data_IF_881163797807
#
_entry.id   IF_881163797807
#
_cell.length_a   1.000
_cell.length_b   1.000
_cell.length_c   1.000
_cell.angle_alpha   90.00
_cell.angle_beta   90.00
_cell.angle_gamma   90.00
#
_symmetry.space_group_name_H-M   'P 1'
#
loop_
_entity.id
_entity.type
_entity.pdbx_description
1 polymer ?
#
# COMPACT_ATOMS: atom_id res chain seq x y z
N UNK A 1 -26.67 -3.61 -58.02
CA UNK A 1 -27.32 -4.76 -56.99
C UNK A 1 -26.01 -6.05 -56.97
N UNK A 2 -25.89 -6.83 -57.71
CA UNK A 2 -24.84 -7.99 -57.85
C UNK A 2 -23.74 -7.43 -56.77
N UNK A 3 -23.40 -6.67 -57.66
CA UNK A 3 -21.66 -6.32 -57.21
C UNK A 3 -22.16 -5.46 -55.87
N UNK A 4 -23.11 -4.49 -55.29
CA UNK A 4 -23.79 -4.27 -53.97
C UNK A 4 -23.37 -5.18 -53.05
N UNK A 5 -24.26 -6.55 -53.40
CA UNK A 5 -24.38 -7.62 -52.21
C UNK A 5 -23.09 -7.95 -51.97
N UNK A 6 -21.81 -8.21 -52.89
CA UNK A 6 -20.68 -8.67 -52.85
C UNK A 6 -20.11 -7.82 -51.84
N UNK A 7 -20.29 -6.86 -52.08
CA UNK A 7 -19.48 -5.70 -50.93
C UNK A 7 -19.80 -5.93 -49.75
N UNK A 8 -21.91 -6.16 -49.59
CA UNK A 8 -22.05 -5.97 -48.57
C UNK A 8 -22.02 -7.45 -47.53
N UNK A 9 -22.04 -8.31 -47.97
CA UNK A 9 -21.72 -10.34 -47.89
C UNK A 9 -20.30 -10.34 -47.33
N UNK A 10 -19.31 -9.87 -48.30
CA UNK A 10 -18.15 -10.23 -48.78
C UNK A 10 -17.81 -11.15 -49.85
N UNK A 11 -17.35 -11.24 -50.58
CA UNK A 11 -17.16 -12.24 -51.73
C UNK A 11 -17.54 -13.51 -51.67
N UNK A 12 -16.86 -14.50 -51.01
CA UNK A 12 -16.46 -15.74 -50.53
C UNK A 12 -18.03 -15.84 -49.69
N UNK A 13 -18.60 -15.48 -49.14
CA UNK A 13 -19.26 -15.64 -48.15
C UNK A 13 -21.12 -15.28 -49.59
N UNK A 14 -20.95 -14.16 -50.16
CA UNK A 14 -21.69 -14.29 -51.63
C UNK A 14 -21.91 -15.17 -52.51
N UNK A 15 -20.50 -16.08 -52.34
CA UNK A 15 -20.51 -17.31 -53.46
C UNK A 15 -20.82 -18.12 -52.39
N UNK A 16 -20.86 -18.62 -51.39
CA UNK A 16 -21.44 -19.39 -50.63
C UNK A 16 -23.02 -19.16 -50.44
N UNK A 17 -23.63 -18.18 -50.08
CA UNK A 17 -24.94 -17.87 -50.29
C UNK A 17 -25.66 -18.13 -51.70
N UNK A 18 -25.07 -18.01 -52.79
CA UNK A 18 -26.04 -17.88 -54.02
C UNK A 18 -25.64 -19.47 -54.02
N UNK A 19 -24.34 -20.40 -53.96
CA UNK A 19 -24.86 -21.70 -53.68
C UNK A 19 -26.06 -22.37 -53.17
N UNK A 20 -25.95 -21.78 -51.72
CA UNK A 20 -26.85 -22.75 -50.81
C UNK A 20 -27.85 -21.87 -51.20
N UNK A 21 -28.91 -20.84 -51.54
CA UNK A 21 -30.11 -20.65 -52.22
C UNK A 21 -30.53 -21.06 -53.74
N UNK A 22 -29.32 -21.87 -54.35
CA UNK A 22 -29.39 -22.03 -55.77
C UNK A 22 -29.75 -21.04 -57.01
N UNK A 23 -28.85 -20.10 -56.31
CA UNK A 23 -29.08 -18.79 -57.45
C UNK A 23 -27.78 -18.87 -58.05
N UNK A 24 -26.63 -19.69 -58.37
CA UNK A 24 -25.93 -19.28 -59.13
C UNK A 24 -25.63 -18.94 -60.71
N UNK A 25 -26.52 -20.14 -61.42
CA UNK A 25 -27.14 -20.20 -62.75
C UNK A 25 -27.57 -19.08 -63.04
N UNK A 26 -28.27 -18.59 -62.32
CA UNK A 26 -29.53 -17.53 -62.31
C UNK A 26 -28.90 -16.35 -62.60
N UNK A 27 -27.59 -15.86 -61.51
CA UNK A 27 -26.73 -15.14 -61.82
C UNK A 27 -25.75 -15.42 -62.92
N UNK A 28 -25.66 -15.86 -63.33
CA UNK A 28 -24.53 -15.74 -64.68
C UNK A 28 -25.31 -16.04 -65.95
N UNK A 29 -26.49 -15.78 -66.01
CA UNK A 29 -27.50 -15.72 -67.48
C UNK A 29 -26.89 -14.14 -68.01
N UNK A 30 -27.33 -14.73 -69.23
CA UNK A 30 -27.28 -13.34 -69.78
C UNK A 30 -28.95 -12.57 -69.93
N UNK A 31 -29.94 -12.99 -69.60
CA UNK A 31 -31.47 -12.63 -69.70
C UNK A 31 -31.41 -11.50 -67.72
N UNK A 32 -31.67 -10.01 -68.08
CA UNK A 32 -31.43 -9.50 -67.05
C UNK A 32 -32.87 -10.36 -66.07
N UNK A 33 -34.24 -10.68 -66.56
CA UNK A 33 -35.29 -11.67 -65.98
C UNK A 33 -34.45 -12.78 -64.74
N UNK A 34 -33.72 -13.35 -65.49
CA UNK A 34 -33.21 -14.28 -64.94
C UNK A 34 -32.08 -14.14 -63.71
N UNK A 35 -31.36 -12.84 -63.81
CA UNK A 35 -30.42 -12.91 -62.75
C UNK A 35 -31.24 -11.44 -61.82
N UNK A 36 -32.16 -10.87 -61.72
CA UNK A 36 -33.20 -10.46 -61.08
C UNK A 36 -33.64 -11.41 -60.34
N UNK A 37 -34.10 -12.83 -60.74
CA UNK A 37 -34.58 -13.67 -60.02
C UNK A 37 -33.50 -14.32 -58.86
N UNK A 38 -32.11 -14.55 -59.53
CA UNK A 38 -31.12 -15.04 -58.87
C UNK A 38 -30.92 -14.20 -57.33
N UNK A 39 -31.16 -12.56 -57.89
CA UNK A 39 -30.79 -11.78 -56.54
C UNK A 39 -32.12 -11.90 -55.41
N UNK A 40 -33.57 -11.94 -56.19
CA UNK A 40 -34.43 -12.48 -55.23
C UNK A 40 -34.32 -13.62 -54.19
N UNK A 41 -33.81 -14.81 -54.79
CA UNK A 41 -33.65 -16.16 -53.82
C UNK A 41 -32.38 -15.90 -52.92
N UNK A 42 -31.61 -15.08 -53.15
CA UNK A 42 -30.53 -14.57 -52.50
C UNK A 42 -30.98 -13.64 -51.35
N UNK A 43 -31.42 -12.77 -51.23
CA UNK A 43 -32.19 -11.49 -50.22
C UNK A 43 -33.15 -12.34 -49.58
N UNK A 44 -34.06 -13.16 -50.38
CA UNK A 44 -35.34 -13.49 -49.38
C UNK A 44 -34.96 -15.08 -48.98
N UNK A 45 -33.77 -15.26 -49.07
CA UNK A 45 -33.15 -17.26 -48.85
C UNK A 45 -35.01 -17.87 -48.99
N UNK A 46 -34.83 -17.92 -50.47
CA UNK A 46 -36.20 -18.61 -50.56
C UNK A 46 -35.72 -19.51 -51.88
N UNK A 47 -35.75 -21.01 -52.13
CA UNK A 47 -35.55 -21.38 -53.44
C UNK A 47 -36.53 -21.70 -54.42
N UNK A 48 -38.04 -21.62 -54.01
CA UNK A 48 -38.51 -21.52 -54.35
C UNK A 48 -39.73 -20.34 -55.15
N UNK A 49 -38.66 -19.54 -55.30
CA UNK A 49 -39.21 -18.42 -56.16
C UNK A 49 -38.91 -18.90 -57.68
N UNK A 50 -39.50 -18.84 -57.99
CA UNK A 50 -39.96 -19.27 -59.67
C UNK A 50 -40.14 -17.95 -60.75
N UNK A 51 -41.13 -16.97 -60.04
CA UNK A 51 -41.64 -16.27 -60.82
C UNK A 51 -41.26 -14.69 -59.97
N UNK A 52 -40.64 -13.43 -60.88
CA UNK A 52 -40.48 -12.21 -60.02
C UNK A 52 -41.97 -11.74 -59.84
N UNK A 53 -41.79 -11.38 -58.75
CA UNK A 53 -42.90 -11.34 -57.82
C UNK A 53 -43.30 -9.52 -57.70
N UNK A 54 -43.32 -9.14 -59.32
CA UNK A 54 -43.70 -7.75 -59.92
C UNK A 54 -44.35 -7.83 -60.84
N UNK A 55 -45.08 -6.56 -60.92
CA UNK A 55 -45.56 -6.83 -62.29
C UNK A 55 -44.72 -6.42 -63.80
N UNK A 56 -43.37 -5.54 -63.17
CA UNK A 56 -42.29 -5.83 -64.45
C UNK A 56 -41.04 -5.44 -63.87
N UNK A 57 -40.67 -5.77 -64.39
CA UNK A 57 -38.54 -6.37 -64.30
C UNK A 57 -38.74 -4.74 -63.51
N UNK A 58 -38.45 -3.90 -64.01
CA UNK A 58 -38.26 -2.20 -63.72
C UNK A 58 -38.44 -2.11 -62.17
N UNK A 59 -39.69 -2.73 -61.60
CA UNK A 59 -40.45 -2.50 -60.65
C UNK A 59 -40.15 -3.53 -59.90
N UNK A 60 -39.31 -5.11 -60.14
CA UNK A 60 -38.93 -5.70 -59.12
C UNK A 60 -37.47 -4.87 -58.62
N UNK A 61 -36.57 -4.56 -60.00
CA UNK A 61 -35.37 -4.09 -59.48
C UNK A 61 -34.89 -2.69 -58.44
N UNK A 62 -36.35 -1.99 -58.63
CA UNK A 62 -36.87 -0.69 -57.42
C UNK A 62 -36.67 -1.59 -56.10
N UNK A 63 -37.65 -2.61 -56.02
CA UNK A 63 -37.78 -3.32 -54.95
C UNK A 63 -36.75 -4.05 -54.25
N UNK A 64 -35.81 -4.09 -55.06
CA UNK A 64 -34.50 -5.03 -54.70
C UNK A 64 -33.56 -3.74 -54.05
N UNK A 65 -33.90 -2.83 -55.07
CA UNK A 65 -32.69 -1.45 -54.69
C UNK A 65 -33.00 -1.04 -53.50
N UNK A 66 -34.38 -1.09 -53.03
CA UNK A 66 -34.53 -0.40 -51.81
C UNK A 66 -33.97 -1.40 -50.51
N UNK A 67 -34.51 -2.90 -51.02
CA UNK A 67 -33.80 -3.71 -49.90
C UNK A 67 -32.25 -3.48 -49.46
N UNK A 68 -31.68 -3.40 -50.85
CA UNK A 68 -29.92 -3.87 -50.31
C UNK A 68 -29.96 -2.17 -50.17
N UNK A 69 -30.54 -1.25 -50.22
CA UNK A 69 -30.19 0.01 -49.70
C UNK A 69 -30.56 0.12 -48.06
N UNK A 70 -32.04 -0.32 -47.41
CA UNK A 70 -32.06 -0.81 -46.16
C UNK A 70 -31.01 -1.76 -45.56
N UNK A 71 -30.37 -3.01 -46.13
CA UNK A 71 -29.15 -3.93 -45.53
C UNK A 71 -28.15 -3.12 -45.37
N UNK A 72 -27.57 -2.04 -46.27
CA UNK A 72 -26.51 -1.43 -46.30
C UNK A 72 -26.44 -0.24 -45.38
N UNK A 73 -28.07 0.15 -44.55
CA UNK A 73 -27.94 1.20 -43.97
C UNK A 73 -27.57 0.73 -43.05
N UNK A 74 -28.34 -0.22 -42.34
CA UNK A 74 -27.93 -1.45 -41.17
C UNK A 74 -26.50 -1.71 -40.60
N UNK A 75 -25.51 -2.15 -42.06
CA UNK A 75 -24.53 -2.94 -41.96
C UNK A 75 -23.59 -0.90 -41.73
N UNK A 76 -24.11 -0.40 -41.86
CA UNK A 76 -23.24 0.92 -41.59
C UNK A 76 -23.31 1.20 -40.40
N UNK A 77 -24.45 1.05 -39.36
CA UNK A 77 -24.72 1.31 -38.32
C UNK A 77 -24.14 0.11 -37.39
N UNK A 78 -23.96 -0.89 -37.77
CA UNK A 78 -23.76 -2.25 -37.18
C UNK A 78 -22.11 -1.69 -37.15
N UNK A 79 -21.70 -1.41 -38.38
CA UNK A 79 -19.84 -1.03 -38.68
C UNK A 79 -19.64 0.19 -37.29
N UNK A 80 -20.38 1.45 -37.49
CA UNK A 80 -20.19 2.53 -36.82
C UNK A 80 -20.34 1.79 -35.01
N UNK A 81 -21.24 0.81 -34.49
CA UNK A 81 -21.55 0.36 -33.39
C UNK A 81 -20.06 -0.02 -33.14
N UNK A 82 -19.85 -1.23 -33.92
CA UNK A 82 -19.15 -1.67 -33.45
C UNK A 82 -17.21 -1.12 -33.23
N UNK A 83 -17.22 0.17 -33.85
CA UNK A 83 -15.93 0.86 -34.25
C UNK A 83 -16.36 1.57 -32.48
N UNK A 84 -17.40 2.09 -32.29
CA UNK A 84 -17.38 2.79 -30.86
C UNK A 84 -17.20 1.69 -29.80
N UNK A 85 -17.47 0.53 -29.62
CA UNK A 85 -17.36 -0.66 -29.16
C UNK A 85 -16.02 -1.03 -28.73
N UNK A 86 -15.40 -1.31 -29.95
CA UNK A 86 -13.94 -1.62 -29.71
C UNK A 86 -13.07 0.11 -29.44
N UNK A 87 -13.31 1.34 -29.34
CA UNK A 87 -12.67 2.82 -29.25
C UNK A 87 -13.20 2.42 -27.53
N UNK A 88 -13.88 2.00 -26.87
CA UNK A 88 -14.59 1.95 -25.70
C UNK A 88 -13.42 0.89 -24.78
N UNK A 89 -13.31 -0.13 -25.28
CA UNK A 89 -12.72 -1.72 -24.73
C UNK A 89 -11.18 -0.99 -24.86
N UNK A 90 -10.78 -0.59 -25.55
CA UNK A 90 -9.32 0.00 -25.69
C UNK A 90 -9.07 0.90 -25.02
N UNK A 91 -9.82 2.05 -24.81
CA UNK A 91 -10.18 2.51 -23.48
C UNK A 91 -10.30 1.97 -22.07
N UNK A 92 -10.62 1.60 -21.52
CA UNK A 92 -10.25 0.70 -20.74
C UNK A 92 -9.94 -0.61 -20.20
N UNK A 93 -9.54 -1.08 -21.80
CA UNK A 93 -7.92 -1.78 -21.28
C UNK A 93 -7.18 -0.96 -21.15
N UNK A 94 -6.57 -0.01 -21.12
CA UNK A 94 -5.57 0.62 -20.75
C UNK A 94 -5.51 1.72 -20.08
N UNK A 95 -7.16 1.47 -19.04
CA UNK A 95 -7.18 2.28 -18.07
C UNK A 95 -6.86 0.86 -16.67
N UNK A 96 -7.47 0.01 -16.84
CA UNK A 96 -6.97 -1.42 -15.88
C UNK A 96 -5.85 -2.24 -16.63
N UNK A 97 -4.42 -1.95 -17.34
CA UNK A 97 -3.32 -1.96 -17.48
C UNK A 97 -2.41 -1.22 -17.05
N UNK A 98 -2.85 0.32 -16.43
CA UNK A 98 -2.25 1.28 -16.13
C UNK A 98 -2.58 0.99 -14.37
N UNK A 99 -3.96 0.40 -13.87
CA UNK A 99 -3.76 0.37 -12.81
C UNK A 99 -3.51 -1.05 -12.16
N UNK A 100 -3.38 -1.66 -13.06
CA UNK A 100 -1.92 -3.28 -12.57
C UNK A 100 -0.61 -2.41 -12.44
N UNK A 101 -0.21 -2.05 -13.45
CA UNK A 101 0.79 -1.10 -12.74
C UNK A 101 1.06 -0.36 -12.55
N UNK A 102 0.60 0.58 -11.71
CA UNK A 102 0.43 1.23 -10.19
C UNK A 102 0.07 0.36 -9.07
N UNK A 103 -0.30 -1.09 -9.32
CA UNK A 103 -0.51 -1.69 -8.18
C UNK A 103 1.44 -2.40 -8.23
N UNK A 104 1.50 -2.97 -9.32
CA UNK A 104 2.97 -3.72 -9.03
C UNK A 104 4.15 -2.82 -9.03
N UNK A 105 3.66 -1.18 -9.25
CA UNK A 105 4.86 0.01 -8.89
C UNK A 105 5.04 0.01 -7.11
N UNK A 106 3.35 -0.01 -6.67
CA UNK A 106 3.43 0.29 -5.15
C UNK A 106 3.90 -0.94 -4.28
N UNK A 107 3.87 -2.50 -5.10
CA UNK A 107 4.54 -3.59 -4.92
C UNK A 107 5.95 -3.28 -4.62
N UNK A 108 6.64 -3.10 -5.59
CA UNK A 108 8.10 -3.00 -5.71
C UNK A 108 8.52 -1.95 -5.27
N UNK A 109 8.25 -0.82 -5.37
CA UNK A 109 8.99 0.58 -5.07
C UNK A 109 8.70 0.12 -3.22
N UNK A 110 9.93 -0.29 -2.38
CA UNK A 110 10.66 -0.63 -1.54
C UNK A 110 10.33 0.88 -0.44
N UNK A 111 9.13 2.20 -0.29
CA UNK A 111 8.83 3.27 0.63
C UNK A 111 7.48 2.49 1.26
N UNK A 112 7.88 2.44 2.32
CA UNK A 112 6.77 2.50 3.43
C UNK A 112 5.70 3.70 3.39
N UNK A 113 6.03 4.50 2.66
CA UNK A 113 5.33 5.67 3.08
C UNK A 113 4.53 6.37 2.27
N UNK A 114 3.00 6.26 2.12
CA UNK A 114 2.02 6.40 1.86
C UNK A 114 1.31 7.84 1.40
N UNK A 115 0.77 8.47 1.02
CA UNK A 115 0.41 9.72 0.81
C UNK A 115 -0.32 10.37 1.98
N UNK A 116 -1.48 9.35 2.65
CA UNK A 116 -1.39 9.88 4.23
C UNK A 116 -0.11 9.81 4.87
N UNK A 117 0.70 8.63 5.22
CA UNK A 117 2.33 9.03 5.97
C UNK A 117 2.59 9.79 5.50
N UNK A 118 2.77 10.74 4.68
CA UNK A 118 3.16 11.87 4.12
C UNK A 118 2.54 13.00 4.78
N UNK A 119 1.04 13.08 4.82
CA UNK A 119 0.08 13.86 4.98
C UNK A 119 0.16 14.20 6.55
N UNK A 120 0.64 12.83 7.36
CA UNK A 120 0.38 12.91 8.32
C UNK A 120 1.76 13.34 8.99
N UNK A 121 3.38 13.34 8.54
CA UNK A 121 4.72 13.34 8.81
C UNK A 121 4.51 15.14 8.43
N UNK A 122 4.03 15.11 7.73
CA UNK A 122 4.04 16.78 7.61
C UNK A 122 3.36 17.42 8.32
N UNK A 123 1.96 17.17 8.39
CA UNK A 123 1.21 17.37 9.81
C UNK A 123 1.94 17.62 11.45
N UNK A 124 2.74 16.31 11.44
CA UNK A 124 3.50 16.35 12.68
C UNK A 124 5.10 17.56 12.68
N UNK A 125 5.14 17.39 11.73
CA UNK A 125 6.70 17.92 11.28
C UNK A 125 5.73 19.65 11.40
N UNK A 126 4.93 20.18 10.83
CA UNK A 126 4.44 21.75 11.26
C UNK A 126 4.09 21.96 12.54
N UNK A 127 3.59 20.64 13.41
CA UNK A 127 3.41 20.98 14.47
C UNK A 127 4.50 21.01 15.18
N UNK A 128 5.55 20.27 15.31
CA UNK A 128 6.72 20.73 15.48
C UNK A 128 7.26 22.05 15.12
N UNK A 129 7.42 22.29 14.09
CA UNK A 129 8.09 23.44 13.52
C UNK A 129 7.53 24.37 13.94
N UNK A 130 5.96 24.74 14.03
CA UNK A 130 5.01 25.28 15.08
C UNK A 130 5.48 25.54 16.64
N UNK A 131 6.27 24.79 17.06
CA UNK A 131 6.32 24.79 18.51
C UNK A 131 6.51 26.57 19.16
N UNK A 132 6.49 26.54 19.98
CA UNK A 132 6.58 27.22 21.18
C UNK A 132 7.77 26.79 21.67
N UNK A 133 9.13 27.66 21.42
CA UNK A 133 10.40 27.45 21.95
C UNK A 133 10.53 26.32 23.00
N UNK A 134 11.27 25.36 23.05
CA UNK A 134 11.31 23.92 24.15
C UNK A 134 10.86 24.65 25.44
N UNK A 135 10.03 23.99 26.09
CA UNK A 135 10.39 24.27 27.44
C UNK A 135 10.84 25.15 28.17
N UNK A 136 10.80 26.66 28.85
CA UNK A 136 11.68 27.18 29.64
C UNK A 136 12.77 26.38 30.77
N UNK A 137 12.06 25.54 30.99
CA UNK A 137 12.63 23.97 31.86
C UNK A 137 13.35 23.22 31.12
N UNK A 138 13.17 23.24 30.09
CA UNK A 138 14.39 22.13 28.90
C UNK A 138 15.87 22.98 28.70
N UNK A 139 15.39 24.53 28.54
CA UNK A 139 16.55 25.47 28.41
C UNK A 139 17.44 25.37 29.86
N UNK A 140 16.45 25.44 30.79
CA UNK A 140 16.78 25.64 32.55
C UNK A 140 18.07 23.92 32.23
N UNK A 141 17.83 23.28 31.70
CA UNK A 141 18.28 21.32 32.16
C UNK A 141 19.85 21.67 32.21
N UNK A 142 20.69 21.24 33.32
CA UNK A 142 22.27 21.73 32.70
C UNK A 142 22.53 20.71 31.59
N UNK A 143 23.53 22.02 30.87
CA UNK A 143 24.01 21.16 29.89
C UNK A 143 25.75 20.79 30.18
N UNK A 144 25.97 21.36 31.33
CA UNK A 144 27.62 20.97 31.77
C UNK A 144 27.55 20.89 33.00
N UNK A 145 29.08 20.28 33.35
CA UNK A 145 29.05 20.15 35.09
C UNK A 145 28.94 21.01 35.64
N UNK A 146 29.62 22.29 35.61
CA UNK A 146 29.64 22.99 36.04
C UNK A 146 28.08 23.68 36.40
N UNK A 147 27.22 23.83 35.80
CA UNK A 147 25.37 24.01 36.10
C UNK A 147 25.04 22.88 37.13
N UNK A 148 25.73 21.82 37.10
CA UNK A 148 25.13 20.85 38.44
C UNK A 148 25.67 21.70 39.98
N UNK A 149 25.01 22.43 40.80
CA UNK A 149 25.45 22.55 42.13
C UNK A 149 25.22 21.93 43.03
N UNK A 150 25.83 21.54 43.82
CA UNK A 150 26.11 20.81 45.37
C UNK A 150 25.88 19.11 45.07
N UNK A 151 25.37 19.24 43.82
CA UNK A 151 25.76 17.37 43.85
C UNK A 151 27.31 16.83 43.25
N UNK A 152 28.41 17.28 43.56
CA UNK A 152 29.27 16.46 43.18
C UNK A 152 29.92 15.66 43.35
N UNK A 153 29.22 15.26 45.11
CA UNK A 153 29.40 13.68 45.54
C UNK A 153 28.58 12.61 44.62
N UNK A 154 27.31 12.90 44.50
CA UNK A 154 26.66 12.34 43.42
C UNK A 154 27.12 12.26 41.93
N UNK A 155 27.34 12.77 41.33
CA UNK A 155 28.82 12.76 39.99
C UNK A 155 30.06 12.22 39.95
N UNK A 156 30.42 11.99 41.40
CA UNK A 156 31.78 11.21 41.07
C UNK A 156 31.08 9.79 41.31
N UNK A 157 29.99 9.64 42.40
CA UNK A 157 29.38 7.91 42.47
C UNK A 157 28.84 7.34 41.18
N UNK A 158 28.36 8.16 40.50
CA UNK A 158 27.70 8.07 38.92
C UNK A 158 29.16 7.64 38.28
N UNK A 159 29.70 8.43 38.03
CA UNK A 159 31.07 8.22 37.12
C UNK A 159 31.83 7.30 37.46
N UNK A 160 31.94 6.91 38.77
CA UNK A 160 33.17 5.72 39.41
C UNK A 160 31.65 4.46 38.92
N UNK A 161 30.50 4.30 38.71
CA UNK A 161 29.99 3.38 38.69
C UNK A 161 29.78 2.99 37.36
N UNK A 162 29.93 4.21 36.75
CA UNK A 162 29.69 3.58 34.65
C UNK A 162 31.33 3.31 34.41
N UNK A 163 32.00 3.97 34.94
CA UNK A 163 33.35 3.86 34.29
C UNK A 163 33.94 2.41 34.63
N UNK A 164 33.10 1.62 34.76
CA UNK A 164 33.55 0.36 35.01
C UNK A 164 33.46 -0.68 33.51
N UNK A 165 34.47 -1.99 33.39
CA UNK A 165 34.03 -2.83 31.98
C UNK A 165 32.52 -3.40 32.30
N UNK A 166 31.95 -3.36 33.40
CA UNK A 166 30.71 -3.79 33.61
C UNK A 166 30.06 -2.78 34.83
N UNK A 167 28.91 -1.87 34.07
CA UNK A 167 28.27 -0.76 34.58
C UNK A 167 27.29 -1.88 35.28
N UNK A 168 26.99 -1.12 36.69
CA UNK A 168 25.93 -1.73 37.25
C UNK A 168 24.91 -0.80 37.26
N UNK A 169 23.92 -1.27 38.07
CA UNK A 169 22.72 -0.78 37.89
C UNK A 169 22.47 0.30 38.76
N UNK A 170 22.22 1.46 39.37
CA UNK A 170 22.03 2.96 40.11
C UNK A 170 20.52 3.02 40.72
N UNK A 171 20.14 2.92 41.46
CA UNK A 171 19.24 3.80 42.25
C UNK A 171 19.68 5.42 42.60
N UNK A 172 18.80 6.31 41.88
CA UNK A 172 18.87 7.97 42.29
C UNK A 172 18.03 8.07 43.54
N UNK A 173 18.41 8.40 44.66
CA UNK A 173 17.78 9.09 45.51
C UNK A 173 17.67 9.97 46.37
N UNK A 174 15.99 10.76 46.13
CA UNK A 174 16.49 12.28 46.65
C UNK A 174 15.09 12.98 46.55
N UNK A 175 14.68 13.88 47.27
CA UNK A 175 13.40 14.76 46.47
C UNK A 175 13.08 14.87 45.26
N UNK A 176 12.04 15.31 44.81
CA UNK A 176 11.82 16.07 43.06
C UNK A 176 12.56 17.02 43.11
N UNK A 177 12.65 17.29 41.83
CA UNK A 177 13.96 18.84 41.28
C UNK A 177 15.31 18.82 41.57
N UNK A 178 15.53 18.02 42.49
CA UNK A 178 17.38 18.17 43.21
C UNK A 178 17.83 17.51 41.90
N UNK A 179 17.37 17.28 40.56
CA UNK A 179 18.40 17.35 39.47
C UNK A 179 19.02 15.72 39.02
N UNK A 180 18.49 14.68 39.40
CA UNK A 180 18.83 13.27 39.37
C UNK A 180 18.85 13.26 38.30
N UNK A 181 17.81 13.22 37.22
CA UNK A 181 17.94 13.10 35.60
C UNK A 181 18.96 13.73 34.90
N UNK A 182 18.98 14.99 35.25
CA UNK A 182 20.21 16.09 34.52
C UNK A 182 21.53 15.31 35.17
N UNK A 183 21.60 14.78 36.42
CA UNK A 183 23.06 14.41 36.89
C UNK A 183 23.32 12.97 35.82
N UNK A 184 22.40 11.91 35.68
CA UNK A 184 22.53 10.61 34.96
C UNK A 184 22.56 11.04 33.82
N UNK A 185 21.84 12.20 33.16
CA UNK A 185 22.06 11.96 31.84
C UNK A 185 23.68 12.88 31.00
N UNK A 186 24.15 13.93 32.36
CA UNK A 186 25.64 14.45 31.99
C UNK A 186 26.40 13.13 32.24
N UNK A 187 26.24 12.27 33.15
CA UNK A 187 27.40 10.98 33.48
C UNK A 187 27.46 10.26 32.47
N UNK A 188 26.58 9.86 32.05
CA UNK A 188 26.83 9.38 30.81
C UNK A 188 27.33 10.17 29.35
N UNK A 189 27.11 11.48 29.17
CA UNK A 189 27.84 12.54 28.36
C UNK A 189 29.59 12.33 28.78
N UNK A 190 29.35 12.49 29.60
CA UNK A 190 31.06 12.20 30.49
C UNK A 190 32.01 10.67 30.29
N UNK A 191 30.72 9.56 30.42
CA UNK A 191 31.66 8.25 30.41
C UNK A 191 31.94 8.24 28.94
N UNK A 192 30.94 8.53 27.95
CA UNK A 192 31.22 8.00 26.97
C UNK A 192 32.60 8.30 25.43
N UNK A 193 32.60 9.68 26.40
CA UNK A 193 34.27 10.56 26.16
C UNK A 193 35.53 10.22 26.87
N UNK A 194 35.75 8.79 27.66
CA UNK A 194 36.87 8.24 27.94
C UNK A 194 37.33 7.41 27.24
N UNK A 195 38.74 7.35 27.73
CA UNK A 195 39.15 6.27 27.01
C UNK A 195 39.10 4.76 27.42
N UNK A 196 38.65 3.86 26.75
CA UNK A 196 38.24 2.76 27.14
C UNK A 196 36.45 2.45 27.71
N UNK A 197 35.88 3.84 27.56
CA UNK A 197 34.77 3.41 27.51
C UNK A 197 33.77 2.53 26.95
N UNK A 198 32.66 1.42 27.66
CA UNK A 198 31.87 0.94 27.44
C UNK A 198 30.68 1.30 26.46
N UNK A 199 30.36 2.67 27.11
CA UNK A 199 29.58 2.96 26.26
C UNK A 199 30.19 3.54 24.67
N UNK A 200 29.62 3.50 23.31
CA UNK A 200 29.83 4.23 22.23
C UNK A 200 29.55 5.25 22.04
N UNK A 201 30.24 6.50 21.56
CA UNK A 201 29.73 7.95 21.04
C UNK A 201 28.35 7.54 20.23
N UNK A 202 27.73 8.57 21.03
CA UNK A 202 26.12 8.80 20.56
C UNK A 202 25.45 7.55 21.00
N UNK A 203 25.70 6.63 22.93
CA UNK A 203 25.13 6.05 23.30
C UNK A 203 23.60 6.28 23.86
N UNK A 204 22.52 5.58 23.35
CA UNK A 204 21.22 6.41 23.89
C UNK A 204 20.99 6.68 25.32
N UNK A 205 20.59 7.94 25.47
CA UNK A 205 19.70 7.96 26.81
C UNK A 205 18.12 8.13 26.74
N UNK A 206 17.23 6.98 27.22
CA UNK A 206 16.34 6.83 27.24
C UNK A 206 15.46 7.44 28.47
N UNK A 207 14.97 8.14 28.51
CA UNK A 207 14.37 8.62 29.63
C UNK A 207 12.50 8.43 29.79
N UNK A 208 12.30 7.38 30.45
CA UNK A 208 10.92 7.65 31.10
C UNK A 208 9.91 7.47 32.14
N UNK A 209 8.87 8.15 32.65
CA UNK A 209 8.17 8.10 33.46
C UNK A 209 7.46 7.15 34.05
N UNK A 210 7.94 6.23 35.30
CA UNK A 210 7.94 4.96 35.55
C UNK A 210 5.90 4.75 35.86
N UNK A 211 5.22 6.24 36.26
CA UNK A 211 3.59 6.52 36.61
C UNK A 211 2.99 5.99 34.96
N UNK A 212 4.46 6.55 33.97
CA UNK A 212 3.22 6.66 32.55
C UNK A 212 3.21 5.06 31.88
N UNK A 213 3.86 3.99 32.23
CA UNK A 213 3.96 2.65 31.98
C UNK A 213 3.10 2.09 32.20
N UNK A 214 2.46 1.35 31.60
CA UNK A 214 0.94 0.96 31.42
C UNK A 214 1.06 -0.58 31.53
N UNK A 215 1.32 -1.54 31.85
CA UNK A 215 0.75 -2.76 31.42
C UNK A 215 -0.50 -3.38 31.23
N UNK A 216 -0.77 -4.15 30.66
CA UNK A 216 -1.72 -4.67 29.46
C UNK A 216 -1.97 -6.34 29.83
N UNK A 217 -2.85 -6.49 30.04
CA UNK A 217 -3.43 -8.14 30.18
C UNK A 217 -3.22 -9.21 29.42
N UNK A 218 -3.69 -8.26 28.18
CA UNK A 218 -3.56 -9.57 26.80
C UNK A 218 -2.30 -9.17 26.11
N UNK A 219 -1.47 -8.29 26.76
CA UNK A 219 0.56 -8.14 26.49
C UNK A 219 0.13 -7.65 24.78
N UNK A 220 -0.93 -6.93 24.45
CA UNK A 220 -0.90 -6.59 22.66
C UNK A 220 -0.19 -5.34 22.75
N UNK A 221 0.48 -4.73 24.21
CA UNK A 221 1.41 -3.85 23.87
C UNK A 221 2.45 -4.00 25.24
N UNK A 222 3.85 -3.81 25.11
CA UNK A 222 4.55 -3.62 26.15
C UNK A 222 5.34 -2.95 26.03
N UNK A 223 5.20 -1.85 26.48
CA UNK A 223 6.56 -0.08 26.40
C UNK A 223 7.57 -0.76 26.68
N UNK A 224 8.04 -1.33 27.85
CA UNK A 224 9.09 -1.60 28.03
C UNK A 224 9.78 -2.68 27.31
N UNK A 225 9.23 -3.87 27.21
CA UNK A 225 10.20 -4.82 26.76
C UNK A 225 10.13 -4.76 24.86
N UNK A 226 8.75 -4.09 24.64
CA UNK A 226 8.60 -4.28 23.16
C UNK A 226 7.54 -5.59 23.32
N UNK A 227 6.54 -5.76 21.70
CA UNK A 227 5.63 -6.49 21.63
C UNK A 227 6.18 -6.82 20.10
N UNK A 228 5.52 -8.24 19.67
CA UNK A 228 4.76 -8.49 18.31
C UNK A 228 3.93 -8.69 17.87
N UNK A 229 3.55 -7.35 17.34
CA UNK A 229 1.74 -7.51 16.89
C UNK A 229 1.35 -8.79 16.10
N UNK A 230 0.87 -9.30 15.77
CA UNK A 230 -0.13 -9.95 14.94
C UNK A 230 -0.36 -8.94 13.38
N UNK A 231 -0.20 -9.66 12.08
CA UNK A 231 -0.55 -8.70 10.68
C UNK A 231 -1.31 -8.27 10.59
N UNK A 232 -2.38 -9.00 11.03
CA UNK A 232 -4.31 -8.69 11.10
C UNK A 232 -4.59 -7.78 11.84
N UNK A 233 -3.98 -7.34 12.81
CA UNK A 233 -4.31 -6.04 13.64
C UNK A 233 -3.85 -4.77 13.60
N UNK A 234 -2.43 -5.14 12.83
CA UNK A 234 -1.71 -3.73 12.38
C UNK A 234 -1.94 -2.37 11.67
N UNK A 235 -3.12 -2.52 11.29
CA UNK A 235 -4.05 -1.55 10.93
C UNK A 235 -3.16 -0.89 9.54
N UNK A 236 -2.57 -1.32 9.35
CA UNK A 236 -1.23 -0.68 7.71
C UNK A 236 -0.73 -1.68 7.66
N UNK A 237 -0.99 -2.42 6.05
CA UNK A 237 0.00 -3.54 5.69
C UNK A 237 -0.45 -5.11 5.48
N UNK A 238 -1.90 -4.73 4.59
CA UNK A 238 -1.98 -5.88 3.88
C UNK A 238 -1.11 -6.68 3.08
N UNK A 239 -0.13 -6.33 2.77
CA UNK A 239 1.02 -7.06 1.92
C UNK A 239 1.82 -8.13 2.82
N UNK A 240 1.65 -7.82 4.50
CA UNK A 240 2.55 -8.60 5.75
C UNK A 240 1.35 -10.15 6.17
N UNK A 241 0.27 -9.24 5.49
CA UNK A 241 -0.88 -10.55 5.77
C UNK A 241 -0.85 -11.75 5.42
N UNK A 242 -0.38 -11.73 3.63
CA UNK A 242 -0.25 -12.59 3.08
C UNK A 242 0.86 -13.63 3.28
N UNK A 243 1.99 -13.02 4.03
CA UNK A 243 3.04 -14.08 4.47
C UNK A 243 3.43 -14.08 6.01
N UNK A 244 2.02 -13.84 6.53
CA UNK A 244 2.40 -13.94 7.92
C UNK A 244 3.40 -13.85 9.05
N UNK A 245 4.15 -12.61 8.15
CA UNK A 245 5.54 -12.67 9.01
C UNK A 245 4.79 -11.60 10.19
N UNK A 246 5.09 -11.68 11.60
CA UNK A 246 5.03 -10.75 12.45
C UNK A 246 5.71 -9.51 12.81
N UNK A 247 5.64 -8.20 13.07
CA UNK A 247 6.32 -7.19 13.20
C UNK A 247 7.09 -7.38 14.48
N UNK A 248 7.95 -6.91 15.13
CA UNK A 248 8.56 -6.59 16.66
C UNK A 248 8.57 -5.25 16.34
N UNK A 249 7.24 -5.09 17.32
CA UNK A 249 7.32 -3.57 17.51
C UNK A 249 8.41 -3.30 19.13
N UNK A 250 9.58 -2.75 18.42
CA UNK A 250 10.94 -2.44 20.20
C UNK A 250 10.18 -1.72 20.90
N UNK A 251 10.69 -2.75 22.45
CA UNK A 251 10.30 -1.44 23.60
C UNK A 251 11.87 -0.71 24.19
N UNK A 252 11.15 0.32 25.26
CA UNK A 252 12.36 0.91 25.89
C UNK A 252 13.52 0.69 26.12
N UNK A 253 13.83 -0.56 26.39
CA UNK A 253 14.70 -1.54 26.94
C UNK A 253 15.84 -1.52 25.64
N UNK A 254 15.15 -1.84 24.66
CA UNK A 254 15.43 -2.24 23.31
C UNK A 254 16.71 -0.85 22.21
N UNK A 255 15.64 0.05 22.70
CA UNK A 255 15.63 1.41 22.49
C UNK A 255 16.86 2.12 23.13
N UNK A 256 17.72 1.65 24.63
CA UNK A 256 18.39 1.86 25.36
C UNK A 256 19.39 1.15 25.46
N UNK A 257 19.88 0.31 24.01
CA UNK A 257 20.33 -0.60 23.82
C UNK A 257 21.77 -0.12 23.57
N UNK A 258 23.04 -0.43 24.60
CA UNK A 258 24.38 -0.08 24.37
C UNK A 258 24.54 1.23 25.34
N UNK A 259 23.07 1.61 26.27
CA UNK A 259 23.52 3.05 26.48
C UNK A 259 22.57 3.15 27.82
N UNK A 260 21.83 3.87 28.35
CA UNK A 260 21.11 3.75 29.43
C UNK A 260 19.86 4.31 29.68
N UNK A 261 18.88 3.53 30.22
CA UNK A 261 17.60 3.69 30.67
C UNK A 261 17.14 4.39 31.59
N UNK A 262 17.13 5.36 31.78
CA UNK A 262 16.71 5.69 33.02
C UNK A 262 14.97 5.80 33.38
N UNK A 263 14.44 5.37 34.07
CA UNK A 263 12.98 5.32 34.84
C UNK A 263 12.76 6.15 35.67
N UNK A 264 12.62 7.12 36.01
CA UNK A 264 12.03 8.23 36.85
C UNK A 264 11.08 7.43 37.44
N UNK A 265 10.20 7.70 38.80
CA UNK A 265 9.57 7.48 39.44
C UNK A 265 9.45 6.22 39.36
N UNK A 266 10.63 4.86 39.42
CA UNK A 266 10.33 3.45 39.53
C UNK A 266 9.51 2.76 40.74
N UNK A 267 8.96 3.46 41.67
CA UNK A 267 8.69 3.12 42.34
C UNK A 267 7.11 2.88 42.24
N UNK A 268 6.61 3.90 40.91
CA UNK A 268 5.22 3.95 40.62
C UNK A 268 4.89 2.91 39.60
N UNK A 269 5.79 2.32 38.98
CA UNK A 269 6.00 0.75 38.07
C UNK A 269 4.57 -0.18 38.77
N UNK A 270 4.02 -0.73 37.29
CA UNK A 270 3.57 -1.80 37.74
C UNK A 270 4.02 -2.71 38.56
N UNK A 271 3.62 -3.72 39.10
CA UNK A 271 4.61 -5.02 39.72
C UNK A 271 4.68 -6.09 38.49
N UNK A 272 3.93 -6.00 37.54
CA UNK A 272 4.07 -6.93 36.67
C UNK A 272 5.56 -6.53 36.02
N UNK A 273 5.17 -5.16 35.53
CA UNK A 273 6.69 -4.44 34.59
C UNK A 273 7.98 -4.50 35.40
N UNK A 274 8.10 -4.16 36.77
CA UNK A 274 8.83 -4.50 37.51
C UNK A 274 9.43 -6.15 37.51
N UNK A 275 8.87 -7.24 37.72
CA UNK A 275 9.30 -8.46 37.44
C UNK A 275 9.82 -8.70 35.85
N UNK A 276 9.06 -8.03 35.24
CA UNK A 276 10.28 -8.34 33.39
C UNK A 276 11.35 -7.32 33.44
N UNK A 277 11.30 -6.38 33.99
CA UNK A 277 12.44 -5.62 34.23
C UNK A 277 13.31 -6.21 34.56
N UNK A 278 13.42 -6.73 35.81
CA UNK A 278 14.53 -7.59 36.82
C UNK A 278 15.13 -8.90 36.15
N UNK A 279 14.22 -9.51 35.48
CA UNK A 279 14.25 -10.53 34.26
C UNK A 279 15.54 -10.20 33.27
N UNK A 280 15.27 -8.59 32.54
CA UNK A 280 16.11 -8.06 31.53
C UNK A 280 17.15 -7.89 32.08
N UNK A 281 17.26 -7.57 33.66
CA UNK A 281 18.67 -6.97 34.06
C UNK A 281 19.26 -7.85 34.29
N UNK A 282 19.05 -9.33 35.01
CA UNK A 282 19.48 -10.64 34.86
C UNK A 282 20.02 -10.92 33.63
N UNK A 283 19.35 -11.22 32.58
CA UNK A 283 19.33 -12.00 30.86
C UNK A 283 20.68 -11.10 30.18
N UNK A 284 20.46 -9.79 30.45
CA UNK A 284 21.00 -8.53 29.56
C UNK A 284 20.43 -8.45 27.91
N UNK A 285 18.94 -9.15 28.10
CA UNK A 285 18.43 -9.85 26.90
C UNK A 285 16.96 -9.54 26.85
N UNK A 286 16.48 -9.25 25.77
CA UNK A 286 14.75 -9.10 25.53
C UNK A 286 14.31 -9.93 24.70
N UNK A 287 13.46 -10.96 25.39
CA UNK A 287 12.86 -11.89 23.86
C UNK A 287 11.39 -11.15 23.66
N UNK A 288 11.01 -10.70 22.24
CA UNK A 288 10.22 -10.19 21.71
C UNK A 288 8.69 -11.49 22.06
N UNK A 289 7.64 -11.36 22.42
CA UNK A 289 6.54 -12.47 22.71
C UNK A 289 5.43 -11.74 21.56
N UNK A 290 4.95 -12.86 21.26
CA UNK A 290 3.43 -12.34 20.25
C UNK A 290 2.45 -13.32 21.20
N UNK A 291 1.52 -12.41 21.74
CA UNK A 291 0.45 -13.31 22.28
C UNK A 291 -0.41 -13.88 21.14
N UNK A 292 0.02 -14.40 20.02
CA UNK A 292 -0.86 -14.79 18.67
C UNK A 292 0.03 -16.27 18.02
N UNK A 293 1.44 -16.32 17.94
CA UNK A 293 2.26 -16.81 17.68
C UNK A 293 3.18 -17.44 18.80
N UNK A 294 2.89 -18.68 19.25
CA UNK A 294 4.07 -19.85 20.16
C UNK A 294 5.64 -20.44 19.86
#
# INVERSE_FOLDING_TARGET
>A
MIEQLKNIYGIETFEQTAVRWQAQEYLQSDSVEERVKGVYRILYQDTQIDEIPAATVAAAIGQLENLIAELRARQQVEEDLQKKVNERMEQRYAEYIRDIKLQIIKEESRSYETPYTFKKLALLEKMEYGGLKGSALEYLRPGSLEEIIGQELAMRALMAKLNTPFPQHIILYGPPGVGKTSCARLALQMAQNRDNSVFQPGAPFIEVDGSSLRWDPRESSNPLLGSVHDPIYQGAKRELAEDGIPEPKLGLVSEAHGGILFIDEIGELDPALQNKLLKVMEDKRVYFESSYYD
#
